data_IF_414172867294
#
_entry.id   IF_414172867294
#
_cell.length_a   1.000
_cell.length_b   1.000
_cell.length_c   1.000
_cell.angle_alpha   90.00
_cell.angle_beta   90.00
_cell.angle_gamma   90.00
#
_symmetry.space_group_name_H-M   'P 1'
#
loop_
_entity.id
_entity.type
_entity.pdbx_description
1 polymer ?
#
# COMPACT_ATOMS: atom_id res chain seq x y z
N UNK A 1 33.22 8.08 35.31
CA UNK A 1 32.34 8.30 34.65
C UNK A 1 31.72 8.15 33.33
N UNK A 2 30.72 6.90 33.65
CA UNK A 2 30.16 6.62 32.29
C UNK A 2 28.42 7.07 32.11
N UNK A 3 28.54 7.66 31.29
CA UNK A 3 27.15 8.59 30.58
C UNK A 3 26.13 7.41 30.23
N UNK A 4 24.98 7.88 30.64
CA UNK A 4 23.58 6.91 30.30
C UNK A 4 23.35 6.99 29.12
N UNK A 5 24.19 7.02 27.82
CA UNK A 5 22.93 7.20 27.24
C UNK A 5 22.12 6.19 27.03
N UNK A 6 20.77 6.19 27.41
CA UNK A 6 19.97 5.15 27.79
C UNK A 6 19.64 4.67 25.59
N UNK A 7 19.93 3.45 25.89
CA UNK A 7 20.08 2.59 25.02
C UNK A 7 18.47 2.09 24.78
N UNK A 8 17.50 3.47 24.80
CA UNK A 8 15.98 3.00 24.45
C UNK A 8 15.92 2.26 22.77
N UNK A 9 15.84 0.96 23.43
CA UNK A 9 15.35 0.00 22.59
C UNK A 9 13.71 -0.40 23.03
N UNK A 10 13.47 0.35 22.34
CA UNK A 10 12.03 -0.13 22.25
C UNK A 10 11.60 -1.72 21.67
N UNK A 11 11.77 -2.33 23.23
CA UNK A 11 10.90 -3.62 23.50
C UNK A 11 10.16 -3.59 22.85
N UNK A 12 9.58 -4.55 21.67
CA UNK A 12 8.25 -4.18 21.59
C UNK A 12 7.64 -5.81 21.75
N UNK A 13 6.60 -5.37 23.06
CA UNK A 13 6.04 -6.43 23.80
C UNK A 13 5.34 -7.36 23.05
N UNK A 14 5.51 -8.69 22.66
CA UNK A 14 5.05 -10.02 21.91
C UNK A 14 4.35 -10.39 22.55
N UNK A 15 2.88 -10.13 22.25
CA UNK A 15 1.88 -11.02 23.07
C UNK A 15 1.51 -12.72 22.13
N UNK A 16 2.92 -13.52 22.77
CA UNK A 16 2.33 -15.09 22.20
C UNK A 16 1.07 -15.40 21.94
N UNK A 17 0.26 -15.50 22.66
CA UNK A 17 -0.79 -15.91 23.43
C UNK A 17 -1.84 -15.61 22.36
N UNK A 18 -2.12 -14.27 21.88
CA UNK A 18 -2.82 -13.65 21.11
C UNK A 18 -2.49 -13.70 19.92
N UNK A 19 -1.06 -13.53 19.39
CA UNK A 19 -0.79 -13.96 17.97
C UNK A 19 -0.85 -15.38 17.71
N UNK A 20 -0.57 -16.67 18.24
CA UNK A 20 -1.17 -17.97 18.23
C UNK A 20 -2.76 -18.02 18.19
N UNK A 21 -3.84 -17.49 18.95
CA UNK A 21 -4.93 -17.47 18.85
C UNK A 21 -5.44 -16.73 17.20
N UNK A 22 -4.81 -15.77 16.69
CA UNK A 22 -5.17 -15.22 15.71
C UNK A 22 -4.56 -15.70 14.41
N UNK A 23 -3.82 -16.14 14.24
CA UNK A 23 -2.74 -16.77 13.21
C UNK A 23 -3.84 -18.51 12.39
N UNK A 24 -3.74 -17.87 11.19
CA UNK A 24 -4.12 -18.98 10.54
C UNK A 24 -2.71 -20.34 9.63
N UNK A 25 -2.69 -21.42 10.73
CA UNK A 25 -1.82 -22.17 10.33
C UNK A 25 -1.89 -22.82 9.13
N UNK A 26 -1.79 -22.33 7.87
CA UNK A 26 -1.56 -23.44 6.78
C UNK A 26 -0.76 -23.07 5.98
N UNK A 27 0.01 -23.81 5.47
CA UNK A 27 0.62 -23.94 4.18
C UNK A 27 0.67 -23.22 3.12
N UNK A 28 1.22 -22.17 2.75
CA UNK A 28 0.79 -21.73 1.54
C UNK A 28 1.60 -21.48 0.47
N UNK A 29 1.65 -22.06 -0.98
CA UNK A 29 2.60 -22.43 -2.05
C UNK A 29 3.33 -21.16 -2.23
N UNK A 30 4.63 -21.14 -2.25
CA UNK A 30 5.56 -20.19 -2.60
C UNK A 30 4.98 -19.46 -4.07
N UNK A 31 4.50 -20.52 -5.01
CA UNK A 31 3.83 -19.96 -5.96
C UNK A 31 2.43 -18.61 -6.65
N UNK A 32 2.21 -18.67 -5.33
CA UNK A 32 1.24 -17.55 -5.29
C UNK A 32 1.27 -16.25 -4.09
N UNK A 33 2.33 -15.76 -4.20
CA UNK A 33 2.16 -14.67 -2.96
C UNK A 33 1.79 -13.08 -3.75
N UNK A 34 2.23 -13.25 -4.87
CA UNK A 34 1.87 -12.25 -5.81
C UNK A 34 0.74 -11.97 -6.32
N UNK A 35 0.42 -10.78 -6.24
CA UNK A 35 -1.27 -10.68 -6.77
C UNK A 35 -0.74 -10.16 -8.18
N UNK A 36 -1.61 -10.69 -9.13
CA UNK A 36 -1.40 -10.74 -10.58
C UNK A 36 -2.52 -9.19 -11.03
N UNK A 37 -1.64 -8.57 -11.84
CA UNK A 37 -2.11 -7.28 -12.19
C UNK A 37 -3.17 -7.37 -13.30
N UNK A 38 -4.23 -6.50 -13.34
CA UNK A 38 -4.52 -6.31 -14.20
C UNK A 38 -4.33 -4.99 -15.10
N UNK A 39 -4.20 -5.13 -16.72
CA UNK A 39 -3.62 -4.01 -17.78
C UNK A 39 -5.19 -3.80 -17.71
N UNK A 40 -5.75 -2.25 -17.98
CA UNK A 40 -6.63 -1.81 -18.48
C UNK A 40 -6.09 -0.21 -19.14
N UNK A 41 -6.21 -0.42 -20.61
CA UNK A 41 -5.78 1.14 -21.01
C UNK A 41 -4.45 0.97 -20.44
N UNK A 42 -4.27 2.25 -20.47
CA UNK A 42 -2.80 2.97 -19.49
C UNK A 42 -2.76 2.58 -18.05
N UNK A 43 -3.47 2.01 -17.85
CA UNK A 43 -3.62 1.36 -16.34
C UNK A 43 -3.44 0.00 -16.16
N UNK A 44 -2.24 0.09 -14.82
CA UNK A 44 -2.42 -1.12 -14.13
C UNK A 44 -3.20 -1.80 -13.12
N UNK A 45 -4.19 -2.51 -12.82
CA UNK A 45 -4.39 -2.59 -11.36
C UNK A 45 -4.29 -3.51 -10.73
N UNK A 46 -4.01 -3.39 -9.59
CA UNK A 46 -3.88 -4.49 -8.48
C UNK A 46 -4.97 -4.90 -7.36
N UNK A 47 -5.82 -5.88 -7.99
CA UNK A 47 -7.06 -6.16 -7.45
C UNK A 47 -7.13 -6.41 -5.62
N UNK A 48 -7.59 -5.84 -4.93
CA UNK A 48 -7.60 -6.20 -3.22
C UNK A 48 -8.68 -6.92 -3.00
N UNK A 49 -9.03 -7.87 -2.21
CA UNK A 49 -10.36 -8.44 -2.27
C UNK A 49 -10.82 -7.47 -1.06
N UNK A 50 -10.69 -6.64 -0.39
CA UNK A 50 -11.80 -5.73 0.31
C UNK A 50 -11.87 -4.48 -0.50
N UNK A 51 -13.61 -3.84 -0.14
CA UNK A 51 -14.01 -2.52 -0.53
C UNK A 51 -13.43 -1.27 0.06
N UNK A 52 -12.33 -1.28 0.85
CA UNK A 52 -12.16 -0.36 1.74
C UNK A 52 -11.04 0.73 0.42
N UNK A 53 -10.35 0.43 -0.08
CA UNK A 53 -9.51 0.65 -1.04
C UNK A 53 -8.78 -0.07 -2.19
N UNK A 54 -8.65 0.34 -3.27
CA UNK A 54 -7.92 0.13 -4.36
C UNK A 54 -6.47 0.87 -4.79
N UNK A 55 -5.73 -0.29 -5.33
CA UNK A 55 -4.37 0.24 -6.05
C UNK A 55 -3.96 0.00 -7.25
N UNK A 56 -4.38 1.34 -8.43
CA UNK A 56 -4.46 1.47 -9.55
C UNK A 56 -2.79 2.11 -9.69
N UNK A 57 -2.08 2.05 -10.67
CA UNK A 57 -1.02 2.14 -11.26
C UNK A 57 -1.79 2.80 -12.81
N UNK A 58 -1.66 4.54 -12.69
CA UNK A 58 -1.92 5.54 -13.70
C UNK A 58 -3.44 5.75 -14.23
N UNK A 59 -4.17 6.58 -14.71
CA UNK A 59 -5.09 7.86 -14.43
C UNK A 59 -6.42 7.30 -14.80
N UNK A 60 -7.35 6.98 -13.32
CA UNK A 60 -8.99 6.30 -13.47
C UNK A 60 -9.77 7.48 -12.88
N UNK A 61 -10.84 7.82 -13.67
CA UNK A 61 -11.73 9.13 -13.31
C UNK A 61 -12.28 7.85 -12.26
N UNK A 62 -11.37 8.28 -10.92
CA UNK A 62 -12.01 7.86 -9.92
C UNK A 62 -13.12 8.63 -9.35
N UNK A 63 -14.51 8.37 -8.58
CA UNK A 63 -15.29 8.70 -8.00
C UNK A 63 -15.50 9.12 -6.41
N UNK A 64 -14.17 8.65 -5.81
CA UNK A 64 -13.77 9.24 -4.55
C UNK A 64 -12.69 9.73 -4.22
N UNK A 65 -12.19 9.96 -3.22
CA UNK A 65 -10.83 10.92 -2.44
C UNK A 65 -9.39 9.81 -3.36
N UNK A 66 -8.41 10.20 -3.88
CA UNK A 66 -7.47 9.87 -4.25
C UNK A 66 -6.63 10.47 -3.77
N UNK A 67 -5.09 9.44 -3.35
CA UNK A 67 -3.83 9.59 -2.91
C UNK A 67 -2.90 9.90 -4.10
N UNK A 68 -2.93 10.77 -4.93
CA UNK A 68 -1.39 10.16 -6.24
C UNK A 68 0.17 10.56 -5.80
N UNK A 69 0.53 9.01 -6.18
CA UNK A 69 2.40 9.38 -5.72
C UNK A 69 3.20 8.80 -7.05
N UNK A 70 4.13 9.57 -7.22
CA UNK A 70 4.93 9.60 -8.45
C UNK A 70 6.39 8.32 -7.95
N UNK A 71 5.96 7.49 -8.70
CA UNK A 71 7.13 6.72 -7.93
C UNK A 71 8.46 6.44 -8.87
N UNK A 72 8.07 7.31 -10.25
CA UNK A 72 9.59 7.31 -10.95
C UNK A 72 9.41 8.53 -11.98
N UNK A 73 10.27 8.92 -12.32
CA UNK A 73 10.77 10.17 -13.18
C UNK A 73 10.05 11.79 -12.57
N UNK A 74 9.32 12.44 -13.18
CA UNK A 74 8.85 13.78 -12.69
C UNK A 74 7.12 13.55 -12.89
N UNK A 75 6.10 13.89 -12.21
CA UNK A 75 4.77 13.89 -12.64
C UNK A 75 4.64 15.31 -12.17
N UNK A 76 3.86 15.60 -13.70
CA UNK A 76 2.96 16.86 -13.53
C UNK A 76 1.39 16.68 -13.35
N UNK A 77 0.77 17.45 -12.25
CA UNK A 77 -0.74 17.21 -11.88
C UNK A 77 -0.65 18.70 -12.26
N UNK A 78 -1.85 18.46 -13.28
CA UNK A 78 -2.81 19.38 -13.82
C UNK A 78 -4.25 19.70 -13.72
N UNK A 79 -4.61 20.25 -12.38
CA UNK A 79 -6.26 20.34 -12.10
C UNK A 79 -6.65 21.76 -12.79
N UNK A 80 -7.57 21.21 -13.66
CA UNK A 80 -8.02 22.29 -15.08
C UNK A 80 -8.03 23.70 -14.41
N UNK A 81 -8.26 24.53 -15.10
CA UNK A 81 -8.89 25.53 -15.70
C UNK A 81 -9.32 25.54 -17.14
N UNK A 82 -9.69 24.25 -17.55
CA UNK A 82 -9.98 24.71 -19.02
C UNK A 82 -11.83 25.48 -19.02
N UNK A 83 -11.58 26.37 -19.14
CA UNK A 83 -12.76 27.53 -18.87
C UNK A 83 -12.04 28.95 -20.00
N UNK A 84 -11.61 28.75 -21.01
CA UNK A 84 -11.46 29.99 -21.49
C UNK A 84 -10.98 29.61 -23.46
N UNK A 85 -11.87 29.58 -24.16
CA UNK A 85 -11.80 29.69 -25.56
C UNK A 85 -13.09 29.01 -26.25
#
# INVERSE_FOLDING_TARGET
MQSPAMQERLCLHLAVAELMANKKFTSRSVGRPLTTTQPQDDTLDFPVSVSDVTFPIHPLSQRSAAILFGMTGQVLLLHGLWHLA
#
